data_IF_244383547629
#
_entry.id   IF_244383547629
#
_cell.length_a   1.000
_cell.length_b   1.000
_cell.length_c   1.000
_cell.angle_alpha   90.00
_cell.angle_beta   90.00
_cell.angle_gamma   90.00
#
_symmetry.space_group_name_H-M   'P 1'
#
loop_
_entity.id
_entity.type
_entity.pdbx_description
1 polymer ?
#
# COMPACT_ATOMS: atom_id res chain seq x y z
N UNK A 1 -7.31 3.78 -15.11
CA UNK A 1 -7.33 4.41 -13.92
C UNK A 1 -9.06 4.83 -13.38
N UNK A 2 -9.61 5.58 -14.87
CA UNK A 2 -10.92 6.19 -14.80
C UNK A 2 -12.37 4.99 -14.14
N UNK A 3 -11.63 3.76 -15.05
CA UNK A 3 -12.20 2.36 -14.64
C UNK A 3 -12.85 1.61 -13.23
N UNK A 4 -11.60 1.33 -12.41
CA UNK A 4 -11.76 1.14 -11.00
C UNK A 4 -12.05 2.25 -10.26
N UNK A 5 -12.10 3.53 -10.54
CA UNK A 5 -12.94 4.78 -9.86
C UNK A 5 -14.29 4.70 -10.00
N UNK A 6 -14.85 4.12 -11.19
CA UNK A 6 -16.27 4.62 -11.40
C UNK A 6 -16.59 3.02 -10.83
N UNK A 7 -15.75 2.12 -11.35
CA UNK A 7 -16.51 0.72 -10.26
C UNK A 7 -16.63 0.71 -9.22
N UNK A 8 -15.39 1.62 -8.14
CA UNK A 8 -15.36 1.52 -6.54
C UNK A 8 -16.61 2.45 -6.38
N UNK A 9 -17.28 3.19 -7.30
CA UNK A 9 -18.35 4.63 -6.89
C UNK A 9 -19.15 3.76 -7.22
N UNK A 10 -19.33 2.78 -8.21
CA UNK A 10 -20.88 2.08 -8.45
C UNK A 10 -21.33 0.96 -7.09
N UNK A 11 -19.81 0.59 -6.90
CA UNK A 11 -20.06 -0.58 -5.38
C UNK A 11 -20.30 0.89 -4.34
N UNK A 12 -19.96 1.47 -3.87
CA UNK A 12 -20.17 2.38 -2.76
C UNK A 12 -21.64 2.93 -3.02
N UNK A 13 -22.08 3.25 -3.86
CA UNK A 13 -23.24 4.42 -4.12
C UNK A 13 -24.24 2.78 -3.50
N UNK A 14 -23.97 1.28 -4.53
CA UNK A 14 -24.91 0.24 -4.07
C UNK A 14 -25.07 0.12 -2.74
N UNK A 15 -24.16 0.16 -1.96
CA UNK A 15 -24.29 -0.18 -0.79
C UNK A 15 -24.61 1.03 0.17
N UNK A 16 -24.82 2.33 0.11
CA UNK A 16 -24.92 3.47 0.37
C UNK A 16 -26.88 3.37 0.37
N UNK A 17 -27.08 3.38 -0.51
CA UNK A 17 -28.39 2.71 -1.50
C UNK A 17 -29.26 1.54 -0.49
N UNK A 18 -28.88 0.35 0.19
CA UNK A 18 -29.10 -0.44 0.31
C UNK A 18 -29.46 -0.69 1.93
N UNK A 19 -27.92 0.39 2.26
CA UNK A 19 -27.65 0.00 3.74
C UNK A 19 -27.69 1.26 4.50
N UNK A 20 -28.98 1.94 4.16
CA UNK A 20 -29.61 3.48 4.16
C UNK A 20 -29.44 3.76 5.78
N UNK A 21 -29.73 2.85 6.64
CA UNK A 21 -30.69 2.52 7.88
C UNK A 21 -29.84 1.63 8.88
N UNK A 22 -28.71 1.02 7.86
CA UNK A 22 -27.82 0.01 8.49
C UNK A 22 -26.76 0.75 9.53
N UNK A 23 -26.58 -0.45 10.56
CA UNK A 23 -25.55 0.37 11.63
C UNK A 23 -24.16 1.03 11.01
N UNK A 24 -23.21 1.56 11.80
CA UNK A 24 -22.15 1.30 11.63
C UNK A 24 -21.01 0.32 11.38
N UNK A 25 -21.03 -0.73 11.82
CA UNK A 25 -20.68 -1.41 11.44
C UNK A 25 -20.39 -2.67 10.50
N UNK A 26 -21.87 -2.33 10.39
CA UNK A 26 -22.49 -3.54 8.79
C UNK A 26 -21.74 -2.24 7.61
N UNK A 27 -22.57 -0.54 7.55
CA UNK A 27 -21.52 0.06 6.71
C UNK A 27 -19.79 -0.06 6.44
N UNK A 28 -19.30 -0.40 7.42
CA UNK A 28 -17.97 -0.47 7.56
C UNK A 28 -17.60 -1.95 6.83
N UNK A 29 -18.45 -3.06 7.35
CA UNK A 29 -17.95 -4.39 6.90
C UNK A 29 -18.42 -4.13 5.79
N UNK A 30 -19.84 -3.91 4.77
CA UNK A 30 -19.57 -3.84 3.17
C UNK A 30 -18.78 -3.00 2.56
N UNK A 31 -18.19 -2.01 3.29
CA UNK A 31 -17.52 -0.73 2.23
C UNK A 31 -16.01 -1.93 2.57
N UNK A 32 -15.60 -2.66 3.24
CA UNK A 32 -14.27 -3.56 3.56
C UNK A 32 -14.41 -4.32 2.85
N UNK A 33 -15.81 -5.35 2.25
CA UNK A 33 -15.53 -6.54 1.34
C UNK A 33 -16.26 -5.92 0.16
N UNK A 34 -16.37 -5.29 -0.53
CA UNK A 34 -17.42 -5.19 -1.66
C UNK A 34 -16.33 -3.60 -2.59
N UNK A 35 -15.90 -2.73 -1.78
CA UNK A 35 -15.93 -1.20 -2.34
C UNK A 35 -13.89 -1.42 -2.10
N UNK A 36 -13.27 -1.80 -0.78
CA UNK A 36 -12.17 -1.58 -0.33
C UNK A 36 -11.12 -2.37 -1.47
N UNK A 37 -11.47 -3.84 -1.91
CA UNK A 37 -10.94 -4.74 -2.44
C UNK A 37 -10.81 -4.10 -4.00
N UNK A 38 -11.87 -3.36 -4.44
CA UNK A 38 -11.56 -2.40 -6.08
C UNK A 38 -10.39 -1.81 -5.84
N UNK A 39 -10.71 -0.70 -4.69
CA UNK A 39 -9.23 0.42 -4.54
C UNK A 39 -8.16 -0.03 -4.43
N UNK A 40 -7.49 -1.23 -3.77
CA UNK A 40 -6.79 -1.80 -3.46
C UNK A 40 -5.64 -3.11 -4.61
N UNK A 41 -6.69 -3.41 -4.82
CA UNK A 41 -6.33 -4.81 -6.35
C UNK A 41 -5.20 -4.20 -7.35
N UNK A 42 -4.26 -5.00 -7.03
CA UNK A 42 -3.18 -4.86 -7.81
C UNK A 42 -2.48 -3.68 -7.25
N UNK A 43 -2.26 -3.41 -6.41
CA UNK A 43 -1.27 -1.94 -6.06
C UNK A 43 0.12 -1.71 -6.28
N UNK A 44 0.60 -3.00 -6.11
CA UNK A 44 1.81 -3.48 -7.38
C UNK A 44 2.18 -3.39 -8.81
N UNK A 45 1.19 -3.58 -9.74
CA UNK A 45 0.85 -3.33 -10.91
C UNK A 45 0.21 -1.79 -11.28
N UNK A 46 -0.58 -1.46 -10.53
CA UNK A 46 -0.73 0.02 -11.04
C UNK A 46 -1.25 0.81 -9.17
N UNK A 47 -0.29 1.81 -9.48
CA UNK A 47 -0.29 2.72 -8.18
C UNK A 47 -0.11 4.29 -8.73
N UNK A 48 -0.90 4.89 -8.69
CA UNK A 48 -1.21 6.67 -9.26
C UNK A 48 0.03 7.14 -8.73
N UNK A 49 0.61 8.14 -9.35
CA UNK A 49 1.56 9.11 -8.66
C UNK A 49 1.23 10.23 -9.34
N UNK A 50 0.12 10.46 -9.76
CA UNK A 50 -0.28 11.94 -10.67
C UNK A 50 -1.86 11.94 -9.45
N UNK A 51 -1.00 13.71 -8.78
CA UNK A 51 -2.09 13.93 -7.51
C UNK A 51 -3.58 13.84 -7.94
N UNK A 52 -3.80 13.85 -9.14
CA UNK A 52 -5.64 14.17 -9.60
C UNK A 52 -6.06 12.70 -9.23
N UNK A 53 -5.17 11.78 -9.77
CA UNK A 53 -6.05 10.20 -9.74
C UNK A 53 -5.41 9.85 -7.94
N UNK A 54 -4.46 10.32 -7.43
CA UNK A 54 -5.06 9.49 -6.02
C UNK A 54 -6.05 10.62 -5.39
N UNK A 55 -6.16 11.95 -5.75
CA UNK A 55 -7.30 12.47 -5.21
C UNK A 55 -8.93 12.27 -5.40
N UNK A 56 -9.08 11.33 -6.78
CA UNK A 56 -10.23 10.40 -7.41
C UNK A 56 -10.86 8.94 -6.27
N UNK A 57 -9.12 8.77 -5.77
CA UNK A 57 -8.82 6.83 -5.06
C UNK A 57 -9.32 7.88 -3.69
N UNK A 58 -9.36 8.76 -2.93
CA UNK A 58 -8.95 9.00 -1.98
C UNK A 58 -10.48 9.74 -1.51
N UNK A 59 -11.21 10.65 -2.44
CA UNK A 59 -12.73 11.06 -2.56
C UNK A 59 -13.67 9.73 -2.14
N UNK A 60 -13.19 8.34 -3.12
CA UNK A 60 -14.05 7.48 -2.65
C UNK A 60 -14.31 7.21 -1.19
N UNK A 61 -12.57 6.79 -0.92
CA UNK A 61 -12.41 6.36 0.50
C UNK A 61 -13.01 7.60 1.95
N UNK A 62 -12.81 8.74 1.15
CA UNK A 62 -13.52 9.68 2.58
C UNK A 62 -14.74 9.47 2.17
N UNK A 63 -15.74 9.52 1.04
CA UNK A 63 -17.10 9.29 1.17
C UNK A 63 -17.78 8.17 1.88
N UNK A 64 -17.16 6.98 1.62
CA UNK A 64 -17.09 5.84 2.49
C UNK A 64 -16.99 5.81 4.04
N UNK A 65 -15.96 6.80 4.05
CA UNK A 65 -15.75 6.73 5.75
C UNK A 65 -16.68 7.86 6.55
N UNK A 66 -17.50 8.70 5.62
CA UNK A 66 -18.52 9.80 6.06
C UNK A 66 -20.15 8.70 6.23
N UNK A 67 -19.81 8.02 5.33
CA UNK A 67 -21.03 7.18 5.37
C UNK A 67 -21.45 5.79 6.21
N UNK A 68 -20.31 5.28 7.15
CA UNK A 68 -19.75 4.58 8.13
C UNK A 68 -19.53 5.31 9.20
N UNK A 69 -19.33 6.77 9.04
CA UNK A 69 -19.30 7.69 10.73
C UNK A 69 -18.10 7.33 11.19
N UNK A 70 -17.31 6.94 10.47
CA UNK A 70 -15.76 6.54 10.85
C UNK A 70 -14.70 7.48 10.68
N UNK A 71 -15.03 8.86 10.16
CA UNK A 71 -13.95 9.82 9.63
C UNK A 71 -13.27 10.15 11.27
N UNK A 72 -13.27 10.22 12.02
CA UNK A 72 -12.81 10.65 13.60
C UNK A 72 -11.65 9.02 13.68
N UNK A 73 -12.10 7.63 13.23
CA UNK A 73 -11.63 6.95 13.74
C UNK A 73 -10.24 6.90 13.84
N UNK A 74 -9.03 6.57 14.32
CA UNK A 74 -7.70 6.22 14.43
C UNK A 74 -7.13 5.06 13.52
N UNK A 75 -8.41 4.00 13.53
CA UNK A 75 -8.52 2.70 13.13
C UNK A 75 -8.87 3.08 11.30
N UNK A 76 -8.91 4.30 10.96
CA UNK A 76 -9.18 4.38 9.33
C UNK A 76 -7.47 4.46 8.78
N UNK A 77 -7.55 3.48 8.19
CA UNK A 77 -6.12 3.69 7.41
C UNK A 77 -6.36 4.64 6.12
N UNK A 78 -5.03 5.47 5.57
CA UNK A 78 -5.29 5.96 4.54
C UNK A 78 -5.05 4.86 3.16
N UNK A 79 -5.85 5.23 2.04
CA UNK A 79 -5.65 4.25 1.05
C UNK A 79 -3.85 4.35 0.61
N UNK A 80 -3.21 5.34 0.81
CA UNK A 80 -2.02 5.67 0.67
C UNK A 80 -1.08 4.69 1.27
N UNK A 81 -1.20 4.41 2.43
CA UNK A 81 -0.70 3.82 3.45
C UNK A 81 -0.53 1.95 2.99
N UNK A 82 -2.14 1.80 2.97
CA UNK A 82 -2.38 0.85 2.56
C UNK A 82 -1.74 -0.09 1.12
N UNK A 83 -1.40 0.89 0.35
CA UNK A 83 -1.14 0.64 -0.92
C UNK A 83 0.37 0.15 -0.83
N UNK A 84 0.82 1.37 0.09
CA UNK A 84 2.56 1.22 0.24
C UNK A 84 2.96 0.26 1.16
N UNK A 85 2.21 -0.69 1.62
CA UNK A 85 2.39 -1.80 2.65
C UNK A 85 2.01 -2.60 1.65
N UNK A 86 1.23 -2.96 0.76
CA UNK A 86 0.97 -4.01 -0.31
C UNK A 86 2.05 -3.80 -1.26
N UNK A 87 2.49 -2.78 -1.59
CA UNK A 87 3.57 -2.69 -2.34
C UNK A 87 5.15 -3.59 -1.92
N UNK A 88 5.05 -3.25 -0.40
CA UNK A 88 5.97 -3.68 0.18
C UNK A 88 6.23 -5.19 0.60
N UNK A 89 4.73 -5.87 0.89
CA UNK A 89 5.05 -7.10 0.86
C UNK A 89 5.21 -7.94 -0.58
N UNK A 90 4.80 -7.06 -1.77
CA UNK A 90 5.06 -7.80 -2.56
C UNK A 90 6.72 -7.95 -3.52
N UNK A 91 7.05 -6.45 -2.77
CA UNK A 91 8.65 -6.55 -3.29
C UNK A 91 9.43 -7.40 -2.39
N UNK A 92 8.84 -7.87 -1.14
CA UNK A 92 9.28 -8.77 -0.28
C UNK A 92 9.27 -10.48 -0.51
N UNK A 93 7.71 -10.42 -1.46
CA UNK A 93 7.83 -12.08 -2.03
C UNK A 93 8.66 -12.26 -3.25
N UNK A 94 9.29 -10.90 -3.74
CA UNK A 94 10.46 -11.15 -5.01
C UNK A 94 11.84 -11.27 -4.28
N UNK A 95 11.62 -10.94 -3.60
CA UNK A 95 12.64 -10.97 -2.82
C UNK A 95 13.08 -12.41 -2.41
N UNK A 96 12.32 -12.55 -1.65
CA UNK A 96 12.08 -14.34 -1.17
C UNK A 96 11.94 -15.03 -1.66
N UNK A 97 12.20 -15.00 -3.43
CA UNK A 97 11.89 -15.97 -4.46
C UNK A 97 10.62 -16.58 -4.74
N UNK A 98 9.42 -16.07 -4.66
CA UNK A 98 8.40 -16.79 -4.66
C UNK A 98 7.92 -16.53 -5.95
N UNK A 99 7.90 -17.82 -6.68
CA UNK A 99 7.91 -18.43 -8.05
C UNK A 99 6.91 -16.97 -8.77
N UNK A 100 5.83 -16.47 -8.35
CA UNK A 100 5.16 -15.90 -9.07
C UNK A 100 5.96 -13.97 -9.15
N UNK A 101 6.89 -13.87 -8.05
CA UNK A 101 7.78 -13.06 -8.36
C UNK A 101 8.77 -13.03 -8.87
N UNK A 102 9.27 -14.13 -9.56
CA UNK A 102 10.79 -14.53 -9.46
C UNK A 102 11.40 -13.36 -10.56
N UNK A 103 10.76 -13.49 -12.07
CA UNK A 103 11.07 -12.12 -12.65
C UNK A 103 11.28 -10.68 -12.23
N UNK A 104 11.25 -9.77 -10.91
CA UNK A 104 11.45 -9.19 -10.29
C UNK A 104 12.53 -9.31 -9.57
N UNK A 105 12.49 -10.33 -8.91
CA UNK A 105 13.16 -10.44 -7.44
C UNK A 105 14.43 -11.26 -8.13
N UNK A 106 14.85 -11.69 -9.64
CA UNK A 106 15.94 -11.82 -10.12
C UNK A 106 16.57 -10.37 -11.16
N UNK A 107 16.02 -9.30 -11.14
CA UNK A 107 16.47 -7.85 -11.13
C UNK A 107 16.78 -7.04 -9.50
N UNK A 108 16.43 -7.47 -8.64
CA UNK A 108 17.02 -6.66 -7.20
C UNK A 108 18.31 -7.22 -7.16
N UNK A 109 19.33 -5.84 -7.40
CA UNK A 109 20.70 -6.30 -6.92
C UNK A 109 21.11 -5.46 -5.54
N UNK A 110 22.15 -6.19 -5.10
CA UNK A 110 22.76 -5.89 -3.50
C UNK A 110 23.39 -4.43 -3.77
N UNK A 111 23.62 -3.33 -3.25
CA UNK A 111 24.31 -2.03 -3.38
C UNK A 111 26.06 -2.64 -3.01
N UNK A 112 26.76 -1.92 -3.80
CA UNK A 112 28.28 -2.17 -3.55
C UNK A 112 28.87 -2.04 -2.13
N UNK A 113 28.08 -0.97 -1.61
CA UNK A 113 28.43 -0.47 -0.23
C UNK A 113 27.50 -0.46 0.43
N UNK A 114 27.11 -0.77 1.94
CA UNK A 114 26.27 -0.16 3.00
C UNK A 114 27.30 0.63 4.08
N UNK A 115 26.63 1.46 4.23
CA UNK A 115 26.72 2.70 5.27
C UNK A 115 26.23 1.90 6.74
N UNK A 116 26.91 2.45 7.92
CA UNK A 116 26.44 1.63 9.10
C UNK A 116 25.18 1.93 9.55
N UNK A 117 24.41 3.30 8.93
CA UNK A 117 22.88 2.91 9.18
C UNK A 117 22.02 2.26 8.38
N UNK A 118 22.64 1.39 7.58
CA UNK A 118 21.76 0.66 6.09
C UNK A 118 21.89 -0.71 7.05
N UNK A 119 20.66 -1.13 6.38
CA UNK A 119 19.97 -3.09 6.78
C UNK A 119 20.71 -3.64 5.86
N UNK A 120 21.21 -4.76 6.29
CA UNK A 120 21.71 -5.96 5.45
C UNK A 120 20.79 -6.37 4.15
N UNK A 121 19.85 -5.74 4.12
CA UNK A 121 19.11 -6.65 2.53
C UNK A 121 17.97 -5.07 1.96
N UNK A 122 19.24 -4.33 1.81
CA UNK A 122 19.27 -2.95 1.24
C UNK A 122 19.57 -3.54 -0.26
N UNK A 123 18.44 -2.81 -0.74
CA UNK A 123 18.45 -3.37 -2.26
C UNK A 123 19.01 -1.84 -3.15
N UNK A 124 20.01 -2.26 -4.11
CA UNK A 124 20.29 -1.03 -4.97
C UNK A 124 19.27 -0.84 -6.17
N UNK A 125 19.45 1.09 -5.25
CA UNK A 125 18.16 2.31 -6.19
C UNK A 125 19.05 2.62 -7.60
N UNK A 126 18.02 2.11 -8.64
CA UNK A 126 19.08 2.85 -10.13
C UNK A 126 18.15 4.33 -10.88
N UNK A 127 19.27 4.66 -10.79
CA UNK A 127 18.97 6.41 -11.07
C UNK A 127 17.76 6.04 -12.50
N UNK A 128 16.48 6.55 -12.35
CA UNK A 128 16.01 6.61 -13.97
C UNK A 128 15.87 8.16 -14.13
N UNK A 129 15.79 8.18 -15.61
CA UNK A 129 15.68 9.40 -16.90
C UNK A 129 14.34 9.37 -16.77
N UNK A 130 13.27 9.12 -16.52
CA UNK A 130 12.12 9.00 -17.18
C UNK A 130 11.02 8.71 -15.99
N UNK A 131 9.72 9.42 -16.06
CA UNK A 131 8.96 9.77 -14.77
C UNK A 131 8.06 7.86 -14.73
N UNK A 132 8.05 7.22 -16.10
CA UNK A 132 7.70 6.14 -16.33
C UNK A 132 8.87 4.88 -15.49
N UNK A 133 9.88 5.42 -15.44
CA UNK A 133 10.93 4.84 -14.60
C UNK A 133 11.13 4.57 -13.06
N UNK A 134 10.96 6.02 -12.70
CA UNK A 134 11.07 6.34 -11.64
C UNK A 134 9.75 6.08 -10.63
N UNK A 135 8.23 6.15 -11.20
CA UNK A 135 7.49 5.84 -10.84
C UNK A 135 6.60 4.25 -10.96
N UNK A 136 7.82 3.56 -11.51
CA UNK A 136 7.37 1.82 -11.89
C UNK A 136 7.31 1.39 -10.33
N UNK A 137 6.83 0.29 -10.11
CA UNK A 137 6.36 -0.79 -8.79
C UNK A 137 7.91 -0.55 -8.07
N UNK A 138 8.71 -1.45 -8.69
CA UNK A 138 10.35 -1.59 -8.28
C UNK A 138 10.70 -0.71 -7.91
N UNK A 139 11.47 0.45 -9.09
CA UNK A 139 12.00 1.98 -8.12
C UNK A 139 11.71 2.69 -6.84
N UNK A 140 10.20 2.52 -7.14
CA UNK A 140 8.82 3.56 -5.81
C UNK A 140 8.96 2.67 -4.75
N UNK A 141 9.05 1.17 -4.72
CA UNK A 141 8.78 0.85 -3.91
C UNK A 141 9.81 0.11 -3.16
N UNK A 142 11.67 0.00 -3.85
CA UNK A 142 12.80 0.09 -3.23
C UNK A 142 13.31 0.95 -2.54
N UNK A 143 12.63 2.55 -2.42
CA UNK A 143 12.83 3.78 -1.74
C UNK A 143 12.29 3.44 -0.33
N UNK A 144 11.22 3.21 -0.81
CA UNK A 144 10.81 2.90 0.90
C UNK A 144 11.43 1.76 1.47
N UNK A 145 11.53 0.66 0.74
CA UNK A 145 11.98 -0.80 1.56
C UNK A 145 13.47 0.06 2.38
N UNK A 146 14.12 0.60 1.85
CA UNK A 146 15.48 1.13 2.00
C UNK A 146 15.26 2.02 3.45
N UNK A 147 14.42 2.72 3.33
CA UNK A 147 13.69 3.47 4.35
C UNK A 147 13.29 2.56 5.71
N UNK A 148 13.03 1.22 5.49
CA UNK A 148 12.84 0.60 6.90
C UNK A 148 13.73 0.44 7.90
N UNK A 149 13.35 -0.15 9.15
CA UNK A 149 14.16 0.18 10.34
C UNK A 149 14.78 -1.43 10.17
N UNK A 150 16.06 -1.77 10.55
CA UNK A 150 16.71 -2.86 10.37
C UNK A 150 15.52 -4.53 11.19
N UNK A 151 15.33 -3.46 12.25
CA UNK A 151 14.52 -4.45 13.16
C UNK A 151 13.74 -5.21 12.84
N UNK A 152 12.72 -4.12 11.32
CA UNK A 152 11.45 -4.94 10.90
C UNK A 152 12.02 -6.13 9.62
N UNK A 153 13.15 -5.77 9.15
CA UNK A 153 13.75 -6.82 8.15
C UNK A 153 14.58 -7.60 9.33
N UNK A 154 15.40 -7.86 9.74
CA UNK A 154 16.26 -8.74 10.45
C UNK A 154 16.05 -10.07 11.14
N UNK A 155 14.72 -10.13 10.91
CA UNK A 155 14.22 -11.43 11.24
C UNK A 155 13.42 -12.06 10.19
N UNK A 156 14.04 -11.84 8.90
CA UNK A 156 13.56 -12.75 7.93
C UNK A 156 14.67 -14.22 7.40
N UNK A 157 13.95 -15.48 7.00
CA UNK A 157 12.76 -15.38 6.38
C UNK A 157 11.75 -15.26 7.31
N UNK A 158 10.34 -14.41 6.90
CA UNK A 158 9.00 -14.66 7.69
C UNK A 158 8.23 -14.69 7.18
N UNK A 159 7.00 -14.69 7.72
CA UNK A 159 5.39 -15.04 7.04
C UNK A 159 5.44 -13.45 6.37
N UNK A 160 4.72 -13.09 5.18
CA UNK A 160 4.30 -11.96 4.95
C UNK A 160 3.28 -11.40 5.51
N UNK A 161 2.43 -12.11 6.46
CA UNK A 161 1.33 -11.32 7.61
C UNK A 161 2.06 -11.00 8.39
N UNK A 162 3.56 -11.35 8.90
CA UNK A 162 4.47 -11.02 9.53
C UNK A 162 4.50 -9.53 9.74
N UNK A 163 5.91 -9.57 8.42
CA UNK A 163 6.11 -8.85 7.87
C UNK A 163 4.82 -7.59 7.66
N UNK A 164 4.04 -7.44 6.90
CA UNK A 164 2.49 -6.90 7.01
C UNK A 164 2.58 -5.99 8.89
N UNK A 165 2.19 -6.72 9.05
CA UNK A 165 2.16 -6.28 11.02
C UNK A 165 3.35 -5.24 11.21
N UNK A 166 4.11 -5.75 11.33
CA UNK A 166 5.28 -4.93 11.51
C UNK A 166 5.61 -3.44 10.58
N UNK A 167 5.31 -3.60 9.28
CA UNK A 167 5.56 -2.52 8.73
C UNK A 167 4.66 -1.16 8.70
N UNK A 168 3.47 -2.20 8.98
CA UNK A 168 1.67 -1.36 9.48
C UNK A 168 2.64 -0.25 10.61
N UNK A 169 3.21 -1.24 11.52
CA UNK A 169 3.39 -0.48 12.87
C UNK A 169 4.34 1.13 12.85
N UNK A 170 5.46 0.55 11.69
CA UNK A 170 6.09 1.45 12.25
C UNK A 170 5.70 2.73 10.97
N UNK A 171 4.77 2.17 9.82
CA UNK A 171 4.06 3.99 9.13
C UNK A 171 3.01 4.29 10.29
N UNK A 172 2.49 3.85 11.00
CA UNK A 172 1.63 4.38 12.02
C UNK A 172 2.27 5.36 13.02
N UNK A 173 3.51 4.83 13.20
CA UNK A 173 4.16 5.41 14.29
C UNK A 173 4.66 6.88 13.79
N UNK A 174 5.46 6.56 12.45
CA UNK A 174 6.01 7.73 11.31
C UNK A 174 4.74 8.61 11.47
N UNK A 175 3.43 8.04 10.98
CA UNK A 175 2.28 9.12 10.88
C UNK A 175 2.20 9.98 12.19
N UNK A 176 2.09 9.34 13.35
CA UNK A 176 2.12 10.31 14.30
C UNK A 176 2.61 11.07 15.18
N UNK A 177 4.27 11.19 14.14
CA UNK A 177 5.60 12.07 14.66
C UNK A 177 5.18 13.21 13.82
N UNK A 178 4.84 13.45 12.93
CA UNK A 178 4.50 14.46 11.31
C UNK A 178 3.25 15.73 12.04
N UNK A 179 2.25 15.39 12.92
CA UNK A 179 1.17 16.12 14.10
C UNK A 179 1.81 16.59 14.92
#
# INVERSE_FOLDING_TARGET
MNYTVKKAWKSLHFIMRILRKGNSNTKRLAYTSLVRPILEYGAACWDPYREGQIRELDRVQKKAAKFSHHTKSPTWETLASRRKIARLCALYKAYGGERAWKAIGDRLERPHYLSRADHNLKIRNRRQRTDIGKYSFVNRTIEHWNQLPAEVLGTLPCKPNTLKKRVNKVIHVASSKMC
#
